data_IF_131072951887
#
_entry.id   IF_131072951887
#
_cell.length_a   1.000
_cell.length_b   1.000
_cell.length_c   1.000
_cell.angle_alpha   90.00
_cell.angle_beta   90.00
_cell.angle_gamma   90.00
#
_symmetry.space_group_name_H-M   'P 1'
#
loop_
_entity.id
_entity.type
_entity.pdbx_description
1 polymer ?
#
# COMPACT_ATOMS: atom_id res chain seq x y z
N UNK A 1 24.21 -5.76 13.77
CA UNK A 1 24.00 -6.61 12.20
C UNK A 1 22.73 -6.54 11.98
N UNK A 2 22.59 -6.60 10.81
CA UNK A 2 21.51 -5.78 10.12
C UNK A 2 20.79 -6.39 9.15
N UNK A 3 19.53 -6.68 9.68
CA UNK A 3 18.50 -7.52 8.87
C UNK A 3 17.45 -6.21 7.96
N UNK A 4 18.07 -6.46 6.78
CA UNK A 4 17.47 -6.05 5.30
C UNK A 4 16.41 -6.81 4.81
N UNK A 5 15.43 -6.49 4.54
CA UNK A 5 14.74 -6.97 3.09
C UNK A 5 13.62 -8.73 3.14
N UNK A 6 12.96 -8.68 3.46
CA UNK A 6 12.15 -9.77 2.78
C UNK A 6 10.60 -9.11 2.47
N UNK A 7 10.58 -8.38 1.38
CA UNK A 7 9.55 -8.46 1.19
C UNK A 7 9.46 -8.13 -0.56
N UNK A 8 10.61 -9.01 -1.11
CA UNK A 8 10.58 -9.29 -2.88
C UNK A 8 10.94 -10.60 -2.49
N UNK A 9 10.10 -11.09 -3.36
CA UNK A 9 9.87 -12.49 -3.51
C UNK A 9 8.81 -12.90 -3.83
N UNK A 10 8.51 -13.80 -5.07
CA UNK A 10 7.40 -14.85 -5.79
C UNK A 10 6.49 -13.80 -6.15
N UNK A 11 6.27 -13.82 -7.52
CA UNK A 11 5.65 -14.50 -8.65
C UNK A 11 5.93 -14.72 -9.80
N UNK A 12 6.79 -15.78 -10.05
CA UNK A 12 7.04 -16.00 -12.00
C UNK A 12 6.43 -17.54 -12.33
N UNK A 13 5.36 -17.65 -12.71
CA UNK A 13 4.90 -18.22 -14.00
C UNK A 13 4.68 -18.11 -15.65
N UNK A 14 5.54 -19.02 -16.09
CA UNK A 14 6.02 -18.80 -17.45
C UNK A 14 4.44 -19.07 -18.94
N UNK A 15 4.63 -18.51 -19.87
CA UNK A 15 4.15 -18.85 -21.14
C UNK A 15 4.84 -20.28 -21.39
N UNK A 16 3.61 -20.86 -22.68
CA UNK A 16 4.06 -20.93 -23.87
C UNK A 16 3.39 -20.73 -25.17
N UNK A 17 4.32 -20.06 -26.25
CA UNK A 17 3.79 -19.67 -27.29
C UNK A 17 3.04 -20.93 -28.36
N UNK A 18 2.53 -20.90 -29.31
CA UNK A 18 2.72 -20.62 -30.72
C UNK A 18 1.64 -21.16 -31.68
N UNK A 19 1.29 -20.98 -32.92
CA UNK A 19 1.60 -21.01 -34.14
C UNK A 19 0.91 -20.09 -35.04
N UNK A 20 1.70 -19.73 -36.23
CA UNK A 20 1.30 -19.68 -37.28
C UNK A 20 0.29 -18.97 -38.36
N UNK A 21 0.13 -17.94 -38.91
CA UNK A 21 -0.93 -17.91 -40.37
C UNK A 21 0.20 -17.68 -41.68
N UNK A 22 -0.02 -18.17 -42.67
CA UNK A 22 0.12 -18.07 -44.09
C UNK A 22 0.19 -16.64 -44.57
N UNK A 23 1.37 -16.22 -45.13
CA UNK A 23 0.67 -14.85 -46.48
C UNK A 23 0.15 -15.07 -47.61
N UNK A 24 -0.74 -14.47 -48.42
CA UNK A 24 -0.70 -14.66 -50.00
C UNK A 24 -0.80 -13.03 -50.18
N UNK A 25 -0.08 -12.64 -51.17
CA UNK A 25 -0.19 -11.53 -51.66
C UNK A 25 -1.35 -11.11 -52.88
N UNK A 26 -2.43 -10.17 -52.87
CA UNK A 26 -3.23 -9.63 -53.48
C UNK A 26 -3.92 -8.45 -53.14
N UNK A 27 -3.21 -7.17 -53.53
CA UNK A 27 -4.19 -6.41 -53.97
C UNK A 27 -3.18 -5.14 -53.94
N UNK A 28 -3.61 -4.73 -55.18
CA UNK A 28 -2.77 -2.94 -55.64
C UNK A 28 -3.31 -1.72 -55.25
N UNK A 29 -3.18 -0.90 -55.00
CA UNK A 29 -3.22 0.83 -55.42
C UNK A 29 -4.85 0.89 -54.66
N UNK A 30 -4.93 0.77 -53.58
CA UNK A 30 -6.41 1.51 -52.92
C UNK A 30 -4.95 2.59 -51.74
N UNK A 31 -4.23 1.73 -51.41
CA UNK A 31 -4.30 2.56 -49.65
C UNK A 31 -2.88 3.88 -50.10
N UNK A 32 -2.57 4.32 -50.62
CA UNK A 32 -2.32 5.56 -51.07
C UNK A 32 -2.34 7.22 -50.81
N UNK A 33 -3.94 6.72 -51.53
CA UNK A 33 -5.01 8.14 -51.38
C UNK A 33 -5.85 7.87 -50.00
N UNK A 34 -5.83 6.38 -49.19
CA UNK A 34 -6.37 6.65 -48.20
C UNK A 34 -5.36 7.50 -46.70
N UNK A 35 -4.30 6.91 -47.25
CA UNK A 35 -2.92 7.84 -46.36
C UNK A 35 -2.75 8.83 -46.60
N UNK A 36 -3.26 9.55 -47.39
CA UNK A 36 -3.04 11.58 -47.40
C UNK A 36 -4.22 11.52 -46.35
N UNK A 37 -5.49 11.05 -47.32
CA UNK A 37 -6.44 11.89 -46.39
C UNK A 37 -6.48 11.45 -44.68
N UNK A 38 -6.28 10.53 -44.66
CA UNK A 38 -6.18 9.95 -43.39
C UNK A 38 -4.92 11.03 -41.92
N UNK A 39 -3.94 11.70 -42.86
CA UNK A 39 -2.62 12.32 -42.65
C UNK A 39 -3.54 13.66 -42.48
N UNK A 40 -4.08 14.29 -43.53
CA UNK A 40 -4.80 15.30 -43.38
C UNK A 40 -5.84 15.40 -42.42
N UNK A 41 -6.76 14.09 -41.82
CA UNK A 41 -7.51 14.71 -40.96
C UNK A 41 -7.11 14.87 -39.55
N UNK A 42 -5.96 13.93 -39.67
CA UNK A 42 -4.73 13.62 -38.36
C UNK A 42 -4.45 15.10 -38.29
N UNK A 43 -3.53 15.88 -39.09
CA UNK A 43 -3.17 17.43 -38.87
C UNK A 43 -4.55 18.29 -38.68
N UNK A 44 -5.58 18.51 -39.27
CA UNK A 44 -6.72 19.21 -38.61
C UNK A 44 -7.09 18.85 -37.49
N UNK A 45 -6.92 17.68 -36.93
CA UNK A 45 -7.27 17.11 -35.41
C UNK A 45 -6.39 17.48 -34.70
N UNK A 46 -5.04 17.67 -34.90
CA UNK A 46 -4.19 18.16 -33.76
C UNK A 46 -4.03 19.37 -33.87
N UNK A 47 -4.42 20.28 -34.97
CA UNK A 47 -4.70 21.77 -34.83
C UNK A 47 -5.80 22.24 -34.15
N UNK A 48 -6.90 21.77 -34.26
CA UNK A 48 -7.89 21.91 -33.19
C UNK A 48 -7.86 21.71 -31.67
N UNK A 49 -6.68 20.83 -31.21
CA UNK A 49 -6.69 20.08 -30.01
C UNK A 49 -5.42 21.33 -29.74
N UNK A 50 -4.56 21.64 -30.09
CA UNK A 50 -3.51 22.44 -30.11
C UNK A 50 -4.50 24.20 -29.66
N UNK A 51 -5.20 24.46 -30.49
CA UNK A 51 -6.17 25.41 -30.70
C UNK A 51 -6.71 25.39 -28.65
N UNK A 52 -7.73 24.41 -28.35
CA UNK A 52 -7.98 23.78 -27.18
C UNK A 52 -7.29 24.42 -26.23
N UNK A 53 -6.30 23.76 -26.41
CA UNK A 53 -5.05 23.90 -25.22
C UNK A 53 -4.53 25.27 -25.18
N UNK A 54 -3.85 25.71 -25.75
CA UNK A 54 -4.05 26.95 -25.80
C UNK A 54 -4.98 28.23 -25.09
N UNK A 55 -6.56 28.03 -25.31
CA UNK A 55 -7.74 28.62 -24.78
C UNK A 55 -7.75 28.13 -23.43
N UNK A 56 -7.13 26.68 -23.02
CA UNK A 56 -7.04 26.42 -21.33
C UNK A 56 -5.97 27.34 -21.11
N UNK A 57 -4.87 27.58 -21.69
CA UNK A 57 -4.11 28.46 -21.12
C UNK A 57 -4.21 29.50 -21.08
N UNK A 58 -4.52 30.49 -21.79
CA UNK A 58 -5.30 31.15 -21.90
C UNK A 58 -6.36 31.93 -21.03
N UNK A 59 -6.97 30.80 -20.20
CA UNK A 59 -7.49 30.94 -19.49
C UNK A 59 -7.00 30.62 -18.17
N UNK A 60 -6.03 30.05 -17.80
CA UNK A 60 -4.97 29.77 -16.74
C UNK A 60 -5.47 28.57 -15.90
N UNK A 61 -6.39 27.41 -16.95
CA UNK A 61 -6.69 26.05 -16.16
C UNK A 61 -6.23 25.59 -15.25
N UNK A 62 -6.29 25.04 -14.38
CA UNK A 62 -5.79 23.93 -13.33
C UNK A 62 -5.23 22.72 -14.50
N UNK A 63 -4.23 21.95 -13.55
CA UNK A 63 -3.97 20.99 -14.80
C UNK A 63 -5.47 19.70 -14.35
N UNK A 64 -5.96 19.65 -13.62
CA UNK A 64 -7.49 19.24 -12.95
C UNK A 64 -8.86 19.79 -13.83
N UNK A 65 -8.72 20.66 -14.23
CA UNK A 65 -9.93 21.54 -15.03
C UNK A 65 -9.16 20.47 -16.46
N UNK A 66 -8.36 20.61 -16.91
CA UNK A 66 -7.52 20.56 -18.00
C UNK A 66 -8.31 18.58 -18.38
N UNK A 67 -7.49 17.88 -17.37
CA UNK A 67 -8.14 16.47 -17.72
C UNK A 67 -9.69 15.97 -17.78
N UNK A 68 -10.45 16.97 -16.42
CA UNK A 68 -11.68 16.75 -16.64
C UNK A 68 -12.37 17.24 -18.25
N UNK A 69 -11.60 18.42 -18.39
CA UNK A 69 -12.44 18.63 -20.24
C UNK A 69 -11.47 17.35 -20.95
N UNK A 70 -10.30 17.25 -21.20
CA UNK A 70 -10.52 15.98 -21.68
C UNK A 70 -10.86 14.08 -21.66
N UNK A 71 -11.35 14.19 -20.57
CA UNK A 71 -12.26 12.93 -20.08
C UNK A 71 -11.75 12.18 -19.69
N UNK A 72 -10.57 11.85 -19.13
CA UNK A 72 -9.73 10.83 -18.90
C UNK A 72 -10.66 9.91 -17.99
N UNK A 73 -12.03 9.80 -17.62
CA UNK A 73 -12.65 8.70 -16.94
C UNK A 73 -12.28 8.83 -15.15
N UNK A 74 -13.18 7.96 -14.74
CA UNK A 74 -13.30 8.12 -13.05
C UNK A 74 -12.46 7.19 -12.37
N UNK A 75 -11.61 6.68 -12.77
CA UNK A 75 -10.30 6.05 -12.82
C UNK A 75 -9.11 6.27 -13.16
N UNK A 76 -7.69 5.90 -12.78
CA UNK A 76 -6.62 6.20 -12.50
C UNK A 76 -5.90 4.99 -13.84
N UNK A 77 -6.44 3.85 -13.73
CA UNK A 77 -6.20 2.74 -14.85
C UNK A 77 -6.56 3.01 -16.00
N UNK A 78 -7.70 3.64 -16.20
CA UNK A 78 -8.42 4.22 -17.78
C UNK A 78 -7.43 5.39 -17.76
N UNK A 79 -7.04 6.48 -16.98
CA UNK A 79 -6.37 7.66 -16.93
C UNK A 79 -4.74 7.45 -18.15
N UNK A 80 -4.20 6.44 -17.04
CA UNK A 80 -2.85 5.19 -17.24
C UNK A 80 -2.65 4.92 -19.04
N UNK A 81 -3.49 4.49 -19.43
CA UNK A 81 -3.99 3.95 -20.39
C UNK A 81 -4.57 5.24 -21.90
N UNK A 82 -5.14 5.68 -21.50
CA UNK A 82 -5.34 6.90 -22.53
C UNK A 82 -4.60 7.66 -23.26
N UNK A 83 -4.39 7.69 -24.24
CA UNK A 83 -3.75 8.58 -25.62
C UNK A 83 -3.88 9.90 -25.18
N UNK A 84 -4.62 10.59 -24.57
CA UNK A 84 -4.62 11.60 -23.82
C UNK A 84 -4.13 12.20 -23.17
N UNK A 85 -3.26 11.62 -22.66
CA UNK A 85 -1.57 11.25 -21.95
C UNK A 85 -0.93 12.85 -22.24
N UNK A 86 -0.57 12.81 -23.36
CA UNK A 86 -0.16 13.09 -24.55
C UNK A 86 -0.29 14.88 -24.26
N UNK A 87 -1.38 15.29 -24.76
CA UNK A 87 -2.48 16.15 -24.83
C UNK A 87 -1.80 16.61 -23.63
N UNK A 88 -1.93 16.16 -22.09
CA UNK A 88 -2.36 16.81 -20.87
C UNK A 88 -0.81 17.16 -20.91
N UNK A 89 0.49 16.20 -20.93
CA UNK A 89 1.57 16.42 -21.12
C UNK A 89 1.97 17.98 -21.97
N UNK A 90 1.02 17.98 -23.26
CA UNK A 90 1.92 19.06 -23.78
C UNK A 90 1.29 20.66 -22.76
N UNK A 91 0.34 20.21 -22.51
CA UNK A 91 -0.74 21.09 -21.73
C UNK A 91 0.66 21.50 -20.28
N UNK A 92 1.00 20.70 -20.08
CA UNK A 92 1.37 21.35 -18.68
C UNK A 92 2.94 22.00 -18.79
N UNK A 93 3.50 21.29 -19.96
CA UNK A 93 4.96 21.70 -20.66
C UNK A 93 4.21 23.81 -20.92
N UNK A 94 3.08 23.72 -21.87
CA UNK A 94 3.24 25.17 -21.93
C UNK A 94 2.65 25.95 -20.36
N UNK A 95 2.15 25.56 -20.00
CA UNK A 95 1.53 26.13 -18.47
C UNK A 95 2.82 26.07 -17.70
N UNK A 96 4.05 25.37 -17.69
CA UNK A 96 5.00 25.77 -16.31
C UNK A 96 6.01 26.33 -17.50
N UNK A 97 6.09 26.98 -18.95
CA UNK A 97 6.40 27.72 -19.37
C UNK A 97 6.69 29.19 -19.05
N UNK A 98 5.18 29.03 -19.01
CA UNK A 98 4.65 30.60 -19.27
C UNK A 98 4.50 31.25 -17.39
N UNK A 99 4.19 29.79 -16.45
CA UNK A 99 4.04 30.45 -14.90
C UNK A 99 5.19 29.49 -14.38
N UNK A 100 6.60 29.77 -14.69
CA UNK A 100 7.37 28.62 -13.40
C UNK A 100 7.46 28.51 -12.05
N UNK A 101 6.64 29.10 -11.40
CA UNK A 101 6.55 29.57 -10.20
C UNK A 101 5.24 29.15 -9.70
N UNK A 102 4.58 28.66 -10.52
CA UNK A 102 3.10 28.10 -10.36
C UNK A 102 3.23 26.79 -11.01
N UNK A 103 4.39 25.89 -11.07
CA UNK A 103 4.55 24.27 -12.18
C UNK A 103 4.01 23.10 -11.21
N UNK A 104 3.26 22.91 -12.29
CA UNK A 104 2.17 22.00 -12.58
C UNK A 104 2.88 20.44 -12.64
N UNK A 105 2.33 19.23 -12.58
CA UNK A 105 2.82 18.07 -12.86
C UNK A 105 2.06 17.26 -13.27
N UNK A 106 1.97 16.11 -13.99
CA UNK A 106 1.25 15.26 -14.35
C UNK A 106 0.59 13.84 -12.88
N UNK A 107 1.90 14.00 -12.41
CA UNK A 107 1.54 13.14 -11.19
C UNK A 107 0.51 14.11 -10.10
N UNK A 108 1.18 15.10 -9.91
CA UNK A 108 0.07 15.86 -9.32
C UNK A 108 -1.01 16.05 -9.78
N UNK A 109 -1.34 16.09 -10.66
CA UNK A 109 -2.33 16.59 -11.69
C UNK A 109 -3.50 15.15 -10.95
N UNK A 110 -2.77 13.90 -11.37
CA UNK A 110 -3.46 13.04 -11.13
C UNK A 110 -4.13 12.48 -9.66
N UNK A 111 -2.96 12.86 -8.52
CA UNK A 111 -3.27 12.83 -7.38
C UNK A 111 -4.49 13.80 -7.07
N UNK A 112 -4.30 14.91 -7.63
CA UNK A 112 -5.51 15.95 -7.15
C UNK A 112 -7.05 15.72 -7.55
N UNK A 113 -7.00 14.36 -8.67
CA UNK A 113 -8.07 14.28 -9.23
C UNK A 113 -8.44 12.91 -8.63
N UNK A 114 -7.53 11.89 -8.75
CA UNK A 114 -8.25 10.35 -7.68
C UNK A 114 -7.61 9.85 -6.66
N UNK A 115 -6.71 11.34 -5.98
CA UNK A 115 -6.23 10.48 -4.87
C UNK A 115 -5.24 10.10 -4.75
N UNK A 116 -3.81 10.25 -3.97
CA UNK A 116 -2.91 9.90 -3.61
C UNK A 116 -2.74 7.80 -3.30
N UNK A 117 -3.57 7.90 -2.45
CA UNK A 117 -3.76 6.15 -2.19
C UNK A 117 -4.17 5.61 -3.53
N UNK A 118 -5.07 6.25 -4.45
CA UNK A 118 -5.71 5.56 -5.63
C UNK A 118 -4.60 5.50 -7.09
N UNK A 119 -4.06 6.86 -6.99
CA UNK A 119 -2.90 6.65 -7.85
C UNK A 119 -1.72 5.34 -7.66
N UNK A 120 -0.87 5.39 -6.32
CA UNK A 120 0.02 5.10 -5.81
C UNK A 120 -0.10 3.37 -6.07
N UNK A 121 -1.25 3.00 -5.84
CA UNK A 121 -2.02 1.57 -6.21
C UNK A 121 -2.09 1.29 -7.63
N UNK A 122 -2.98 1.95 -8.24
CA UNK A 122 -2.85 2.04 -9.80
C UNK A 122 -1.47 2.03 -10.41
N UNK A 123 -0.19 2.97 -9.74
CA UNK A 123 0.97 2.49 -10.88
C UNK A 123 1.74 1.30 -10.50
N UNK A 124 1.57 1.19 -8.98
CA UNK A 124 2.25 -0.33 -8.74
C UNK A 124 1.80 -1.36 -9.55
N UNK A 125 0.37 -1.33 -10.26
CA UNK A 125 -0.63 -2.41 -10.53
C UNK A 125 -0.01 -2.69 -11.92
N UNK A 126 -0.15 -0.56 -12.56
CA UNK A 126 0.20 -1.02 -14.32
C UNK A 126 1.75 -1.03 -14.53
N UNK A 127 2.48 -0.84 -13.59
CA UNK A 127 3.97 -1.32 -13.92
C UNK A 127 4.10 -2.77 -13.94
N UNK A 128 3.51 -3.56 -13.06
CA UNK A 128 3.77 -4.90 -13.40
C UNK A 128 2.93 -5.62 -14.20
N UNK A 129 1.58 -5.03 -14.74
CA UNK A 129 0.45 -5.74 -15.79
C UNK A 129 0.27 -4.91 -16.77
N UNK A 130 0.54 -3.98 -17.17
CA UNK A 130 0.44 -3.08 -18.11
C UNK A 130 1.87 -2.92 -19.32
N UNK A 131 0.89 -3.16 -20.29
CA UNK A 131 1.75 -3.13 -22.12
C UNK A 131 3.28 -2.30 -21.84
N UNK A 132 4.41 -2.59 -22.52
CA UNK A 132 5.77 -1.81 -22.02
C UNK A 132 5.24 -0.41 -21.97
N UNK A 133 4.77 0.14 -22.84
CA UNK A 133 4.81 1.55 -22.55
C UNK A 133 3.98 2.29 -21.65
N UNK A 134 2.59 1.74 -20.88
CA UNK A 134 2.26 1.55 -19.69
C UNK A 134 3.34 1.63 -18.39
N UNK A 135 4.10 0.31 -18.49
CA UNK A 135 4.46 -0.03 -17.42
C UNK A 135 5.68 1.34 -17.27
N UNK A 136 6.52 1.57 -18.15
CA UNK A 136 7.33 2.93 -18.04
C UNK A 136 6.93 4.05 -17.79
N UNK A 137 6.01 4.37 -18.51
CA UNK A 137 4.81 5.52 -17.52
C UNK A 137 4.92 5.22 -16.04
N UNK A 138 4.30 4.20 -15.94
CA UNK A 138 3.57 4.11 -14.56
C UNK A 138 5.18 4.03 -13.56
N UNK A 139 6.17 3.16 -13.76
CA UNK A 139 7.56 3.47 -13.44
C UNK A 139 7.91 4.62 -13.31
N UNK A 140 7.76 6.23 -14.23
CA UNK A 140 8.64 6.98 -13.97
C UNK A 140 7.70 8.07 -13.25
N UNK A 141 5.97 7.69 -13.54
CA UNK A 141 5.43 8.27 -12.61
C UNK A 141 5.37 7.83 -11.15
N UNK A 142 5.56 6.92 -10.62
CA UNK A 142 5.75 6.37 -9.28
C UNK A 142 6.65 7.22 -8.64
N UNK A 143 7.98 7.25 -9.48
CA UNK A 143 9.24 7.58 -8.70
C UNK A 143 9.45 8.96 -8.59
N UNK A 144 8.27 9.87 -9.58
CA UNK A 144 8.18 11.02 -9.24
C UNK A 144 7.18 11.31 -8.14
N UNK A 145 6.17 10.51 -7.87
CA UNK A 145 5.04 10.64 -6.72
C UNK A 145 6.15 10.39 -5.35
N UNK A 146 6.80 9.17 -5.33
CA UNK A 146 8.00 9.25 -4.11
C UNK A 146 8.69 10.52 -4.31
N UNK A 147 9.26 11.27 -5.06
CA UNK A 147 9.81 12.43 -4.64
C UNK A 147 9.30 13.12 -4.54
N UNK A 148 8.17 13.54 -4.90
CA UNK A 148 7.20 14.78 -4.62
C UNK A 148 6.48 14.73 -3.27
N UNK A 149 6.62 13.46 -2.24
CA UNK A 149 6.07 13.45 -1.58
C UNK A 149 7.28 13.88 -0.36
N UNK A 150 8.42 13.64 -0.62
CA UNK A 150 10.08 13.70 0.16
C UNK A 150 10.08 15.20 -0.25
N UNK A 151 10.21 15.86 -1.20
CA UNK A 151 10.82 16.90 -1.58
C UNK A 151 9.15 18.17 -0.60
N UNK A 152 8.13 17.68 -1.02
CA UNK A 152 6.98 18.10 0.11
C UNK A 152 7.48 18.19 1.87
N UNK A 153 8.47 17.73 2.22
CA UNK A 153 8.76 17.29 3.41
C UNK A 153 7.86 16.55 4.28
N UNK A 154 6.79 15.64 3.44
CA UNK A 154 6.17 14.12 4.17
C UNK A 154 7.00 13.45 4.74
N UNK A 155 6.71 13.15 6.19
CA UNK A 155 7.07 12.16 6.67
C UNK A 155 6.82 10.68 6.72
N UNK A 156 7.60 9.24 6.87
CA UNK A 156 6.73 8.01 6.57
C UNK A 156 5.68 8.00 7.09
N UNK A 157 5.17 8.67 8.24
CA UNK A 157 3.68 8.93 8.91
C UNK A 157 2.59 9.32 8.15
N UNK A 158 2.92 10.45 7.23
CA UNK A 158 2.08 10.99 6.61
C UNK A 158 1.77 10.27 5.33
N UNK A 159 2.65 9.41 5.16
CA UNK A 159 2.46 8.69 3.43
C UNK A 159 1.98 7.45 3.65
N UNK A 160 2.05 7.19 4.89
CA UNK A 160 0.95 5.78 5.77
C UNK A 160 -0.81 6.87 5.51
N UNK A 161 -0.76 7.36 6.11
CA UNK A 161 -1.86 8.32 6.10
C UNK A 161 -2.47 8.94 4.77
N UNK A 162 -1.58 9.03 3.78
CA UNK A 162 -2.20 9.38 2.24
C UNK A 162 -2.11 8.28 1.66
N UNK A 163 -2.16 7.07 1.66
CA UNK A 163 -2.28 5.52 1.51
C UNK A 163 -3.25 4.99 1.92
N UNK A 164 -3.93 5.75 3.41
CA UNK A 164 -4.93 5.29 3.98
C UNK A 164 -4.97 4.00 3.86
N UNK A 165 -3.98 3.52 4.47
CA UNK A 165 -4.11 2.66 5.62
C UNK A 165 -4.66 1.50 6.89
N UNK A 166 -4.85 2.96 7.43
CA UNK A 166 -5.68 2.91 9.08
C UNK A 166 -6.94 2.69 8.17
N UNK A 167 -7.47 3.22 7.28
CA UNK A 167 -8.81 2.95 6.65
C UNK A 167 -9.26 1.64 6.18
N UNK A 168 -8.01 1.27 5.94
CA UNK A 168 -8.04 -0.05 4.93
C UNK A 168 -7.92 -1.35 6.05
N UNK A 169 -7.55 -1.21 7.52
CA UNK A 169 -7.61 -1.83 8.19
C UNK A 169 -6.61 -3.46 8.20
N UNK A 170 -7.25 -4.44 8.20
CA UNK A 170 -6.51 -5.61 8.20
C UNK A 170 -6.01 -5.94 6.38
N UNK A 171 -7.03 -5.37 5.62
CA UNK A 171 -6.79 -5.70 4.09
C UNK A 171 -5.47 -4.70 3.67
N UNK A 172 -5.36 -3.85 4.75
CA UNK A 172 -4.07 -2.93 4.20
C UNK A 172 -2.98 -3.91 3.63
N UNK A 173 -2.54 -5.19 4.39
CA UNK A 173 -1.80 -6.11 4.77
C UNK A 173 -1.41 -7.14 3.74
N UNK A 174 -2.42 -6.51 2.41
CA UNK A 174 -2.87 -7.49 1.47
C UNK A 174 -2.95 -6.29 0.10
N UNK A 175 -2.87 -5.31 0.65
CA UNK A 175 -2.57 -3.98 -0.64
C UNK A 175 -1.54 -3.67 -0.96
N UNK A 176 -1.05 -3.75 -2.23
CA UNK A 176 -0.34 -3.48 -3.03
C UNK A 176 0.53 -1.61 -2.23
N UNK A 177 -0.45 -1.12 -1.72
CA UNK A 177 -0.73 0.23 -0.98
C UNK A 177 1.26 -0.15 0.09
N UNK A 178 1.08 -1.17 0.56
CA UNK A 178 2.77 -1.24 1.69
C UNK A 178 3.92 -1.86 0.64
N UNK A 179 3.87 -2.14 -0.22
CA UNK A 179 5.04 -1.59 -1.40
C UNK A 179 5.39 -0.31 -1.68
N UNK A 180 4.66 0.65 -2.00
CA UNK A 180 4.60 1.98 -1.88
C UNK A 180 5.12 2.39 -0.54
N UNK A 181 4.93 1.89 0.48
CA UNK A 181 5.11 2.53 1.45
C UNK A 181 6.67 2.08 2.14
N UNK A 182 7.27 0.44 2.03
CA UNK A 182 8.17 0.22 1.94
C UNK A 182 9.59 1.29 1.21
N UNK A 183 8.98 1.40 -0.62
CA UNK A 183 9.53 1.85 -1.45
C UNK A 183 9.96 3.59 -0.77
N UNK A 184 8.80 3.96 0.00
CA UNK A 184 9.01 5.56 0.51
C UNK A 184 10.01 5.39 1.40
N UNK A 185 9.75 4.14 3.09
CA UNK A 185 10.66 4.19 3.84
C UNK A 185 11.81 3.93 3.69
N UNK A 186 12.43 3.33 2.48
CA UNK A 186 13.87 3.30 1.96
C UNK A 186 14.53 4.58 1.25
N UNK A 187 13.60 5.60 0.36
CA UNK A 187 13.91 6.36 -0.05
C UNK A 187 14.22 7.45 1.05
N UNK A 188 12.95 7.77 1.65
CA UNK A 188 13.14 8.18 3.05
C UNK A 188 14.61 8.41 3.98
N UNK A 189 14.81 6.92 4.45
CA UNK A 189 16.06 6.83 5.12
C UNK A 189 16.89 7.34 4.17
N UNK A 190 17.29 7.35 3.15
CA UNK A 190 18.15 7.29 1.94
C UNK A 190 19.11 8.49 2.16
N UNK A 191 17.46 9.60 2.11
CA UNK A 191 17.53 11.04 1.86
C UNK A 191 18.01 11.86 3.43
N UNK A 192 17.46 10.79 4.23
CA UNK A 192 17.03 12.06 6.20
C UNK A 192 17.90 11.38 6.66
N UNK A 193 18.29 10.49 6.69
CA UNK A 193 19.27 8.76 7.59
C UNK A 193 18.62 8.84 8.92
N UNK A 194 17.03 8.98 9.00
CA UNK A 194 16.45 8.59 9.62
C UNK A 194 15.75 7.06 9.67
N UNK A 195 16.14 6.69 11.12
CA UNK A 195 15.60 4.74 10.70
C UNK A 195 14.63 4.66 10.87
N UNK A 196 13.50 4.53 10.02
CA UNK A 196 11.98 4.17 10.49
C UNK A 196 11.55 2.70 9.95
N UNK A 197 10.98 1.72 9.97
CA UNK A 197 10.86 0.54 10.20
C UNK A 197 9.53 0.19 9.64
N UNK A 198 8.87 -0.85 9.23
CA UNK A 198 7.06 -0.97 8.50
C UNK A 198 6.81 -1.35 9.84
N UNK A 199 7.34 -2.03 10.79
CA UNK A 199 6.76 -2.08 11.98
C UNK A 199 6.48 -1.01 12.88
N UNK A 200 7.12 -0.13 13.29
CA UNK A 200 7.13 0.65 13.96
C UNK A 200 6.06 1.97 13.11
N UNK A 201 5.88 2.34 11.89
CA UNK A 201 5.31 2.97 10.90
C UNK A 201 3.72 2.12 11.22
N UNK A 202 3.58 1.08 10.72
CA UNK A 202 2.26 0.24 10.80
C UNK A 202 2.07 0.23 12.34
N UNK A 203 3.00 0.11 13.75
CA UNK A 203 2.16 0.56 15.22
C UNK A 203 1.99 1.72 15.20
N UNK A 204 2.52 2.86 15.03
CA UNK A 204 1.84 3.84 15.39
C UNK A 204 0.85 4.15 14.15
N UNK A 205 0.65 4.13 12.76
CA UNK A 205 -0.36 3.96 11.89
C UNK A 205 -1.69 3.48 12.36
N UNK A 206 -1.78 2.52 13.01
CA UNK A 206 -2.88 1.79 13.57
C UNK A 206 -3.14 2.43 14.94
N UNK A 207 -2.80 3.33 15.80
CA UNK A 207 -3.20 3.57 16.96
C UNK A 207 -2.00 2.53 18.41
N UNK A 208 -1.27 2.16 17.83
CA UNK A 208 -0.33 1.76 18.74
C UNK A 208 0.00 0.32 18.63
N UNK A 209 0.53 -0.61 19.99
CA UNK A 209 0.82 -2.26 19.61
C UNK A 209 -0.36 -2.73 20.10
N UNK A 210 -1.07 -2.40 20.79
CA UNK A 210 -3.02 -3.24 21.17
C UNK A 210 -3.46 -3.55 19.78
N UNK A 211 -3.57 -2.03 18.79
CA UNK A 211 -4.65 -1.98 17.85
C UNK A 211 -3.76 -2.70 16.73
N UNK A 212 -2.71 -2.78 16.50
CA UNK A 212 -1.80 -2.92 15.63
C UNK A 212 -2.25 -4.84 15.66
N UNK A 213 -1.95 -5.58 17.10
CA UNK A 213 -2.21 -6.86 17.42
C UNK A 213 -3.75 -7.35 16.67
N UNK A 214 -4.74 -6.83 17.46
CA UNK A 214 -6.02 -7.12 16.63
C UNK A 214 -6.06 -7.15 15.36
N UNK A 215 -5.23 -6.30 14.60
CA UNK A 215 -5.60 -5.67 13.31
C UNK A 215 -4.75 -7.57 12.73
N UNK A 216 -3.43 -8.18 13.43
CA UNK A 216 -3.16 -8.74 12.91
C UNK A 216 -3.52 -10.24 12.90
N UNK A 217 -4.03 -10.11 13.97
CA UNK A 217 -5.20 -11.22 14.28
C UNK A 217 -6.20 -11.93 13.25
N UNK A 218 -6.80 -10.56 12.69
CA UNK A 218 -7.72 -10.69 12.21
C UNK A 218 -7.33 -11.10 10.88
N UNK A 219 -5.92 -10.42 10.62
CA UNK A 219 -5.49 -10.94 9.12
C UNK A 219 -4.78 -11.98 8.81
N UNK A 220 -4.62 -12.89 9.80
CA UNK A 220 -4.00 -14.27 10.41
C UNK A 220 -5.15 -15.00 9.63
N UNK A 221 -6.66 -14.82 9.72
CA UNK A 221 -8.02 -16.01 9.39
C UNK A 221 -7.96 -15.43 7.65
N UNK A 222 -7.53 -14.80 7.08
CA UNK A 222 -7.39 -14.42 5.55
C UNK A 222 -6.14 -14.73 4.82
N UNK A 223 -6.76 -15.74 3.70
CA UNK A 223 -5.39 -16.08 3.01
C UNK A 223 -4.44 -15.45 2.25
N UNK A 224 -5.07 -14.26 1.88
CA UNK A 224 -4.05 -12.98 1.34
C UNK A 224 -3.21 -12.58 2.50
N UNK A 225 -3.83 -12.13 3.42
CA UNK A 225 -2.95 -11.69 4.22
C UNK A 225 -2.38 -12.47 5.67
N UNK A 226 -2.33 -14.05 5.50
CA UNK A 226 -2.39 -14.10 7.06
C UNK A 226 -0.43 -14.29 7.11
N UNK A 227 0.16 -14.77 5.86
CA UNK A 227 1.64 -14.64 5.88
C UNK A 227 2.66 -13.64 6.46
N UNK A 228 1.73 -12.27 6.03
CA UNK A 228 2.18 -10.89 6.42
C UNK A 228 2.27 -10.24 7.97
N UNK A 229 0.78 -10.94 8.48
CA UNK A 229 0.20 -10.55 9.64
C UNK A 229 1.47 -11.95 10.52
N UNK A 230 1.45 -12.96 10.68
CA UNK A 230 2.21 -13.82 10.85
C UNK A 230 3.67 -13.42 11.59
N UNK A 231 4.66 -12.83 10.16
CA UNK A 231 5.73 -12.03 9.80
C UNK A 231 5.38 -10.78 11.35
N UNK A 232 4.65 -10.11 10.77
CA UNK A 232 5.16 -9.00 11.93
C UNK A 232 4.69 -9.10 13.39
N UNK A 233 3.83 -10.18 13.72
CA UNK A 233 3.52 -10.58 15.05
C UNK A 233 4.87 -11.22 15.86
N UNK A 234 5.15 -12.30 14.49
CA UNK A 234 6.87 -12.52 15.07
C UNK A 234 8.05 -11.30 15.21
N UNK A 235 7.51 -10.27 14.85
CA UNK A 235 8.41 -8.91 14.80
C UNK A 235 8.36 -8.45 16.09
N UNK A 236 6.62 -8.29 16.33
CA UNK A 236 6.39 -7.78 17.74
C UNK A 236 6.82 -8.73 18.77
N UNK A 237 6.86 -9.93 18.87
CA UNK A 237 7.23 -10.98 19.78
C UNK A 237 9.19 -10.98 20.09
N UNK A 238 9.65 -10.46 18.67
CA UNK A 238 10.89 -10.36 19.18
C UNK A 238 11.17 -9.15 19.34
N UNK A 239 10.78 -7.93 19.56
CA UNK A 239 10.86 -6.56 19.84
C UNK A 239 10.60 -6.81 21.33
N UNK A 240 9.40 -7.19 21.85
CA UNK A 240 9.04 -7.03 23.14
C UNK A 240 10.11 -8.30 24.03
N UNK A 241 10.48 -9.22 23.55
CA UNK A 241 11.75 -10.02 23.87
C UNK A 241 12.73 -9.30 24.09
N UNK A 242 13.26 -8.38 23.04
CA UNK A 242 14.27 -7.76 22.96
C UNK A 242 14.04 -6.61 24.20
N UNK A 243 12.87 -5.75 24.52
CA UNK A 243 12.97 -4.69 25.65
C UNK A 243 12.82 -5.47 26.59
N UNK A 244 12.59 -6.64 26.89
CA UNK A 244 12.54 -7.36 28.53
C UNK A 244 11.23 -6.97 28.91
N UNK A 245 10.39 -6.93 27.85
CA UNK A 245 8.77 -6.70 27.77
C UNK A 245 8.09 -7.43 29.49
N UNK A 246 7.91 -7.30 30.43
CA UNK A 246 6.94 -8.28 31.24
C UNK A 246 6.06 -8.74 30.64
N UNK A 247 5.47 -9.97 30.88
CA UNK A 247 4.23 -10.58 30.35
C UNK A 247 3.49 -9.92 31.01
N UNK A 248 3.04 -9.46 32.16
CA UNK A 248 1.89 -8.94 32.77
C UNK A 248 1.57 -7.71 31.18
N UNK A 249 2.39 -6.90 30.98
CA UNK A 249 2.50 -5.52 30.14
C UNK A 249 1.92 -6.14 28.47
N UNK A 250 2.60 -7.33 28.51
CA UNK A 250 2.42 -8.10 27.28
C UNK A 250 0.94 -8.59 27.22
N UNK A 251 0.09 -9.13 28.01
CA UNK A 251 -1.04 -9.18 28.37
C UNK A 251 -2.41 -8.27 28.02
N UNK A 252 -1.77 -6.73 28.72
CA UNK A 252 -2.28 -5.68 28.75
C UNK A 252 -2.46 -5.29 26.73
N UNK A 253 -1.40 -5.32 26.51
CA UNK A 253 -1.09 -5.11 25.10
C UNK A 253 -1.88 -5.72 24.18
N UNK A 254 -2.12 -7.21 24.56
CA UNK A 254 -2.73 -8.19 23.79
C UNK A 254 -4.50 -7.62 23.95
N UNK A 255 -4.75 -7.15 24.88
CA UNK A 255 -6.17 -6.72 25.54
C UNK A 255 -6.96 -8.18 26.26
N UNK A 256 -5.55 -8.61 26.99
CA UNK A 256 -6.21 -9.94 27.40
C UNK A 256 -5.97 -9.76 29.14
N UNK A 257 -6.20 -8.61 29.27
CA UNK A 257 -6.21 -7.63 30.75
C UNK A 257 -7.36 -7.05 31.32
N UNK A 258 -8.84 -7.87 30.56
CA UNK A 258 -10.95 -7.36 30.61
C UNK A 258 -11.08 -8.29 31.12
N UNK A 259 -12.82 -8.41 30.76
CA UNK A 259 -12.89 -9.30 32.25
C UNK A 259 -13.13 -10.97 31.50
N UNK A 260 -12.51 -12.03 32.34
CA UNK A 260 -12.07 -12.99 31.73
C UNK A 260 -12.96 -13.74 30.60
N UNK A 261 -14.26 -13.91 30.70
CA UNK A 261 -15.22 -14.23 29.81
C UNK A 261 -14.76 -13.20 28.08
N UNK A 262 -14.21 -12.52 28.42
CA UNK A 262 -14.07 -11.63 27.07
C UNK A 262 -12.60 -12.44 26.71
N UNK A 263 -12.05 -12.34 27.73
CA UNK A 263 -10.25 -12.61 27.11
C UNK A 263 -10.48 -14.47 26.99
N UNK A 264 -11.44 -14.84 27.00
CA UNK A 264 -11.35 -16.14 26.47
C UNK A 264 -11.94 -16.83 25.27
N UNK A 265 -12.48 -15.38 24.29
CA UNK A 265 -13.16 -15.17 23.58
C UNK A 265 -11.75 -14.07 22.30
N UNK A 266 -10.61 -13.97 23.15
CA UNK A 266 -9.42 -12.91 22.34
C UNK A 266 -9.00 -13.84 21.43
N UNK A 267 -8.65 -13.48 20.29
CA UNK A 267 -7.77 -14.37 19.39
C UNK A 267 -5.86 -14.52 19.78
N UNK A 268 -5.91 -13.07 20.65
CA UNK A 268 -4.29 -12.94 21.06
C UNK A 268 -3.78 -13.97 22.33
N UNK A 269 -4.81 -15.07 22.50
CA UNK A 269 -4.44 -15.81 23.46
C UNK A 269 -3.24 -16.37 23.10
N UNK A 270 -3.03 -17.30 21.73
CA UNK A 270 -2.09 -18.00 21.48
C UNK A 270 -0.46 -17.16 21.56
N UNK A 271 -1.12 -15.59 21.14
CA UNK A 271 0.37 -15.27 21.23
C UNK A 271 0.88 -15.29 22.73
N UNK A 272 -0.02 -14.59 23.80
CA UNK A 272 0.46 -14.42 25.29
C UNK A 272 1.03 -16.21 25.73
N UNK A 273 0.94 -17.35 25.45
CA UNK A 273 1.80 -18.73 25.42
C UNK A 273 2.93 -18.52 24.66
N UNK A 274 3.01 -17.94 23.43
CA UNK A 274 4.11 -18.28 22.93
C UNK A 274 4.90 -17.01 23.39
N UNK A 275 4.91 -15.91 24.11
CA UNK A 275 5.91 -15.13 24.64
C UNK A 275 6.61 -15.80 26.14
N UNK A 276 5.43 -15.76 26.83
CA UNK A 276 6.15 -16.74 28.06
C UNK A 276 7.51 -17.43 27.99
N UNK A 277 7.18 -18.75 27.22
CA UNK A 277 8.47 -19.33 27.16
C UNK A 277 9.90 -18.17 26.74
N UNK A 278 9.65 -17.39 25.75
CA UNK A 278 10.54 -16.21 25.11
C UNK A 278 11.31 -15.69 26.24
N UNK A 279 10.38 -15.16 27.66
CA UNK A 279 10.89 -14.03 28.67
C UNK A 279 11.14 -15.27 29.52
N UNK A 280 11.03 -16.36 29.94
CA UNK A 280 11.46 -17.21 31.03
C UNK A 280 12.74 -17.87 30.34
N UNK A 281 13.21 -17.72 29.24
CA UNK A 281 14.46 -18.33 28.76
C UNK A 281 15.45 -17.33 28.89
N UNK A 282 15.08 -16.18 28.96
CA UNK A 282 15.86 -15.07 28.81
C UNK A 282 16.00 -14.77 30.47
N UNK A 283 15.32 -14.85 31.31
CA UNK A 283 14.82 -14.36 33.07
C UNK A 283 14.49 -16.14 33.71
N UNK A 284 15.69 -16.57 33.81
CA UNK A 284 15.68 -18.24 34.40
C UNK A 284 15.33 -17.72 36.11
N UNK A 285 15.68 -16.62 36.71
CA UNK A 285 15.28 -16.84 37.84
C UNK A 285 14.40 -16.01 38.51
N UNK A 286 12.86 -16.00 37.41
CA UNK A 286 12.29 -14.67 37.60
C UNK A 286 11.09 -15.00 36.69
N UNK A 287 11.19 -16.56 36.39
CA UNK A 287 9.87 -17.62 35.39
C UNK A 287 8.35 -17.10 35.81
N UNK A 288 7.85 -16.82 34.96
CA UNK A 288 6.18 -17.10 35.27
C UNK A 288 5.44 -18.13 34.50
N UNK A 289 4.39 -18.50 34.89
CA UNK A 289 3.73 -19.48 34.12
C UNK A 289 2.19 -18.52 33.73
N UNK A 290 1.64 -19.31 32.69
CA UNK A 290 0.56 -18.53 32.47
C UNK A 290 -0.75 -18.87 33.30
N UNK A 291 -0.67 -19.42 33.68
CA UNK A 291 -1.50 -19.90 35.41
C UNK A 291 -1.30 -18.63 36.66
N UNK A 292 0.11 -18.62 36.88
CA UNK A 292 -0.26 -17.57 37.69
C UNK A 292 -0.26 -15.90 37.47
N UNK A 293 0.06 -15.85 36.43
CA UNK A 293 -0.69 -14.35 35.65
C UNK A 293 -1.52 -14.53 35.69
N UNK A 294 -2.29 -15.18 35.07
CA UNK A 294 -4.34 -15.11 35.49
C UNK A 294 -4.85 -15.46 36.77
N UNK A 295 -3.83 -16.19 37.47
CA UNK A 295 -4.51 -16.17 38.98
C UNK A 295 -4.31 -14.98 39.88
N UNK A 296 -3.21 -14.39 38.99
CA UNK A 296 -2.32 -12.93 39.88
C UNK A 296 -3.86 -11.53 39.22
N UNK A 297 -4.07 -11.98 38.28
CA UNK A 297 -5.24 -11.06 37.14
C UNK A 297 -6.47 -11.12 37.68
N UNK A 298 -7.06 -12.07 37.68
CA UNK A 298 -8.63 -12.63 37.64
C UNK A 298 -8.86 -13.02 39.37
N UNK A 299 -8.27 -13.88 40.06
CA UNK A 299 -8.09 -14.32 41.27
C UNK A 299 -8.54 -15.96 40.77
N UNK A 300 -8.28 -16.61 41.93
CA UNK A 300 -8.59 -18.32 41.57
C UNK A 300 -9.93 -18.53 40.98
N UNK A 301 -11.04 -17.79 42.11
CA UNK A 301 -11.98 -17.96 42.25
C UNK A 301 -13.00 -17.87 40.96
N UNK A 302 -12.40 -16.86 40.46
CA UNK A 302 -13.41 -16.01 39.23
C UNK A 302 -12.77 -16.88 37.91
N UNK A 303 -11.72 -17.12 37.87
CA UNK A 303 -10.53 -18.15 37.12
C UNK A 303 -11.09 -19.27 37.00
N UNK A 304 -11.19 -20.22 37.85
CA UNK A 304 -11.68 -21.34 37.90
C UNK A 304 -13.65 -21.86 37.67
N UNK A 305 -13.79 -20.34 38.17
CA UNK A 305 -15.15 -20.40 37.24
C UNK A 305 -15.98 -20.09 35.83
N UNK A 306 -14.83 -19.46 35.45
CA UNK A 306 -14.53 -19.00 33.90
C UNK A 306 -14.29 -20.36 33.07
N UNK A 307 -13.25 -21.11 33.69
CA UNK A 307 -12.61 -22.39 32.70
C UNK A 307 -13.67 -23.35 32.68
N UNK A 308 -14.89 -23.58 33.70
CA UNK A 308 -15.88 -24.34 33.82
C UNK A 308 -16.94 -24.10 33.12
N UNK A 309 -17.40 -22.63 33.11
CA UNK A 309 -18.18 -22.25 31.84
C UNK A 309 -17.99 -22.81 30.46
N UNK A 310 -16.63 -21.96 30.21
CA UNK A 310 -15.94 -22.53 28.91
C UNK A 310 -15.84 -23.86 28.48
N UNK A 311 -15.33 -25.11 29.35
CA UNK A 311 -15.60 -26.30 29.17
C UNK A 311 -16.98 -27.02 28.64
N UNK A 312 -18.15 -26.62 29.48
CA UNK A 312 -19.23 -26.69 29.35
C UNK A 312 -20.04 -26.39 27.87
N UNK A 313 -19.56 -25.05 27.27
CA UNK A 313 -20.02 -24.56 26.03
C UNK A 313 -19.80 -25.11 25.03
N UNK A 314 -18.21 -26.13 24.75
CA UNK A 314 -17.51 -26.95 23.88
C UNK A 314 -18.18 -27.90 24.08
N UNK A 315 -18.59 -28.52 24.75
CA UNK A 315 -19.36 -29.97 25.00
C UNK A 315 -20.70 -30.24 24.49
N UNK A 316 -21.66 -28.81 23.95
CA UNK A 316 -22.92 -28.96 23.35
C UNK A 316 -22.92 -28.49 22.34
#
# INVERSE_FOLDING_TARGET
MRIYSIVLLFFTASLPASFLRTYDPADVDGEERAGVVDAIKAGAANLAESAKLRIFLSKKKSGVDVLNSLKFGDNVADALVSSKVESLKKYIAMFNQKNPDEAISLIGTFTARYGDDAVAKALVSAERRGGSKVAELAKQLRAEQLSFWLDSGKSVDDVFKLLKLSSDGFKALGSRKLIILDDYIKKFYNAKHVQETMLQTLTKGFGGESSLVTILAIAQEYPRTKRLAELFEGELLRQWRGENAKPIRVMELLLLDAGVETVLKCRNWDVLERYIPMFNDRNPDSKVTLLDMLTSKYGDAELATAIVSARKRENM
#
